data_IF_491653206785
#
_entry.id   IF_491653206785
#
_cell.length_a   1.000
_cell.length_b   1.000
_cell.length_c   1.000
_cell.angle_alpha   90.00
_cell.angle_beta   90.00
_cell.angle_gamma   90.00
#
_symmetry.space_group_name_H-M   'P 1'
#
loop_
_entity.id
_entity.type
_entity.pdbx_description
1 polymer ?
#
# COMPACT_ATOMS: atom_id res chain seq x y z
N UNK A 1 -2.64 -10.68 -9.52
CA UNK A 1 -2.95 -10.85 -8.22
C UNK A 1 -2.21 -9.93 -7.26
N UNK A 2 -3.28 -9.59 -6.50
CA UNK A 2 -3.07 -8.44 -5.21
C UNK A 2 -2.09 -9.24 -4.13
N UNK A 3 -2.04 -10.58 -3.72
CA UNK A 3 -1.13 -11.32 -2.65
C UNK A 3 0.71 -11.03 -3.17
N UNK A 4 0.54 -11.41 -4.63
CA UNK A 4 2.20 -11.64 -4.74
C UNK A 4 2.71 -9.80 -4.81
N UNK A 5 1.74 -8.54 -5.54
CA UNK A 5 2.10 -7.71 -5.57
C UNK A 5 2.43 -7.30 -3.88
N UNK A 6 1.33 -7.81 -2.92
CA UNK A 6 1.60 -7.18 -1.35
C UNK A 6 3.08 -7.50 -1.23
N UNK A 7 3.37 -8.94 -1.10
CA UNK A 7 4.81 -9.55 -1.05
C UNK A 7 5.86 -8.69 -1.29
N UNK A 8 5.62 -8.05 -2.99
CA UNK A 8 7.04 -7.70 -3.45
C UNK A 8 7.12 -6.13 -2.65
N UNK A 9 5.76 -5.50 -2.33
CA UNK A 9 6.23 -4.47 -2.15
C UNK A 9 6.40 -4.26 -0.65
N UNK A 10 6.06 -5.16 0.25
CA UNK A 10 6.73 -5.29 1.72
C UNK A 10 8.28 -5.50 1.39
N UNK A 11 8.35 -6.38 0.95
CA UNK A 11 10.27 -6.62 0.18
C UNK A 11 11.04 -5.44 -0.19
N UNK A 12 10.59 -4.87 -0.94
CA UNK A 12 11.12 -3.60 -1.71
C UNK A 12 11.03 -2.67 0.11
N UNK A 13 10.25 -2.25 0.40
CA UNK A 13 10.07 -1.17 1.13
C UNK A 13 11.15 -1.73 2.33
N UNK A 14 11.12 -2.70 2.71
CA UNK A 14 11.72 -3.46 3.69
C UNK A 14 13.27 -3.04 3.24
N UNK A 15 14.14 -3.79 2.26
CA UNK A 15 14.82 -3.45 1.43
C UNK A 15 15.73 -2.51 1.08
N UNK A 16 14.64 -1.18 0.86
CA UNK A 16 15.22 -0.03 0.32
C UNK A 16 15.07 1.37 1.49
N UNK A 17 14.62 0.53 2.51
CA UNK A 17 14.47 1.90 4.20
C UNK A 17 13.49 2.80 3.85
N UNK A 18 12.40 2.61 3.48
CA UNK A 18 11.25 3.62 3.07
C UNK A 18 10.91 4.66 3.96
N UNK A 19 11.11 5.58 4.09
CA UNK A 19 10.83 6.27 5.36
C UNK A 19 9.67 7.56 5.10
N UNK A 20 8.68 7.18 4.23
CA UNK A 20 8.10 7.86 3.56
C UNK A 20 6.35 7.28 3.72
N UNK A 21 5.18 7.75 3.87
CA UNK A 21 3.98 6.97 3.98
C UNK A 21 3.63 6.32 2.51
N UNK A 22 2.95 5.21 1.79
CA UNK A 22 3.04 4.99 0.69
C UNK A 22 1.45 4.54 0.43
N UNK A 23 0.64 5.16 -0.49
CA UNK A 23 -0.66 5.02 -0.56
C UNK A 23 -0.74 4.26 -1.84
N UNK A 24 -1.19 2.64 -1.50
CA UNK A 24 -1.18 1.60 -2.63
C UNK A 24 -2.92 1.16 -2.99
N UNK A 25 -3.35 1.38 -4.07
CA UNK A 25 -4.70 1.20 -4.76
C UNK A 25 -4.27 0.07 -5.64
N UNK A 26 -4.99 -1.13 -5.46
CA UNK A 26 -5.01 -2.32 -6.24
C UNK A 26 -6.62 -2.95 -6.47
N UNK A 27 -6.67 -3.75 -7.48
CA UNK A 27 -7.91 -4.40 -7.83
C UNK A 27 -6.97 -5.42 -8.76
N UNK A 28 -8.19 -6.27 -8.61
CA UNK A 28 -7.51 -8.26 -9.36
C UNK A 28 -8.11 -9.47 -8.18
N UNK A 29 -7.88 -10.23 -8.64
CA UNK A 29 -7.86 -11.12 -7.83
C UNK A 29 -6.97 -11.70 -6.50
N UNK A 30 -7.21 -12.04 -5.07
CA UNK A 30 -6.70 -12.42 -4.13
C UNK A 30 -6.71 -11.25 -3.05
N UNK A 31 -7.88 -10.00 -3.25
CA UNK A 31 -7.54 -9.10 -2.76
C UNK A 31 -7.27 -8.94 -1.40
N UNK A 32 -8.46 -9.75 -0.19
CA UNK A 32 -7.94 -9.95 0.64
C UNK A 32 -6.94 -10.00 1.57
N UNK A 33 -6.39 -11.24 1.03
CA UNK A 33 -4.67 -11.76 1.07
C UNK A 33 -4.05 -10.78 1.03
N UNK A 34 -3.86 -9.82 -0.15
CA UNK A 34 -2.69 -8.59 -0.22
C UNK A 34 -2.97 -7.56 0.31
N UNK A 35 -4.63 -7.66 0.74
CA UNK A 35 -4.76 -6.46 2.09
C UNK A 35 -3.85 -6.58 3.40
N UNK A 36 -4.09 -8.02 3.78
CA UNK A 36 -3.40 -8.70 4.92
C UNK A 36 -2.40 -8.14 5.12
N UNK A 37 -1.66 -9.23 4.01
CA UNK A 37 0.09 -8.62 3.96
C UNK A 37 0.35 -7.46 4.19
N UNK A 38 -0.14 -6.29 3.38
CA UNK A 38 0.41 -4.90 3.78
C UNK A 38 -0.23 -4.27 5.14
N UNK A 39 -1.26 -4.98 5.93
CA UNK A 39 -1.79 -4.62 7.26
C UNK A 39 -0.43 -5.32 8.44
N UNK A 40 0.08 -6.80 8.16
CA UNK A 40 0.85 -7.08 8.59
C UNK A 40 2.18 -6.88 8.81
N UNK A 41 2.69 -6.06 7.83
CA UNK A 41 3.89 -5.42 7.16
C UNK A 41 4.81 -4.47 8.34
N UNK A 42 3.47 -4.10 9.26
CA UNK A 42 4.62 -3.10 10.44
C UNK A 42 5.24 -1.81 9.80
N UNK A 43 4.90 -1.25 8.24
CA UNK A 43 5.16 -0.24 7.21
C UNK A 43 3.82 0.73 7.30
N UNK A 44 4.24 2.12 7.13
CA UNK A 44 3.34 2.65 6.55
C UNK A 44 3.02 2.64 5.89
N UNK A 45 2.01 1.97 5.31
CA UNK A 45 1.39 1.47 3.97
C UNK A 45 -0.38 1.74 3.89
N UNK A 46 -1.23 2.68 3.38
CA UNK A 46 -2.06 2.83 3.75
C UNK A 46 -2.83 2.21 1.97
N UNK A 47 -3.86 1.66 2.21
CA UNK A 47 -4.59 0.95 1.24
C UNK A 47 -5.80 1.83 0.69
N UNK A 48 -5.76 2.33 -0.56
CA UNK A 48 -7.05 2.88 -0.96
C UNK A 48 -8.01 1.78 -1.65
N UNK A 49 -8.81 2.30 -1.55
CA UNK A 49 -10.33 1.61 -2.17
C UNK A 49 -10.36 2.01 -4.09
N UNK A 50 -10.83 3.13 -4.39
CA UNK A 50 -10.57 3.91 -5.64
C UNK A 50 -9.07 4.77 -6.29
N UNK A 51 -9.52 5.50 -7.46
CA UNK A 51 -8.47 6.07 -7.70
C UNK A 51 -8.44 7.53 -7.13
N UNK A 52 -9.97 7.45 -6.93
CA UNK A 52 -10.50 9.14 -5.77
C UNK A 52 -10.03 9.22 -4.92
N UNK A 53 -10.13 8.71 -3.94
CA UNK A 53 -9.71 7.81 -2.53
C UNK A 53 -7.98 8.11 -2.43
N UNK A 54 -7.44 7.42 -3.34
CA UNK A 54 -6.04 7.32 -3.35
C UNK A 54 -5.70 8.98 -3.55
N UNK A 55 -5.82 9.40 -4.57
CA UNK A 55 -5.54 10.88 -4.96
C UNK A 55 -6.05 11.61 -3.62
N UNK A 56 -7.00 11.73 -2.64
CA UNK A 56 -7.23 12.26 -1.82
C UNK A 56 -6.52 12.06 -0.58
N UNK A 57 -5.79 10.69 -0.34
CA UNK A 57 -4.63 10.32 0.56
C UNK A 57 -3.81 10.95 0.60
N UNK A 58 -2.95 11.29 -0.77
CA UNK A 58 -1.94 11.40 -1.15
C UNK A 58 -1.85 12.91 -0.71
N UNK A 59 -2.68 13.39 -1.43
CA UNK A 59 -2.94 14.97 -0.94
C UNK A 59 -3.28 15.48 0.31
N UNK A 60 -4.04 14.09 1.28
CA UNK A 60 -3.93 15.07 2.31
C UNK A 60 -2.47 14.85 3.16
N UNK A 61 -1.69 14.05 3.20
CA UNK A 61 -0.31 13.72 3.21
C UNK A 61 0.32 14.44 2.96
N UNK A 62 0.55 15.13 1.60
CA UNK A 62 1.42 15.95 0.87
C UNK A 62 1.63 17.16 1.75
N UNK A 63 0.22 17.73 2.16
CA UNK A 63 -0.02 19.23 3.39
C UNK A 63 0.67 19.65 4.11
N UNK A 64 1.82 18.68 4.32
CA UNK A 64 2.24 19.00 5.61
C UNK A 64 3.68 19.79 5.75
#
# INVERSE_FOLDING_TARGET
>A
RCDVLAEGVVQAAKKTGINVPVVIRMEGTNIEEGRRILAESGLDLITATDLKDAALQVANIAKT
#
